data_IF_428224191775
#
_entry.id   IF_428224191775
#
_cell.length_a   1.000
_cell.length_b   1.000
_cell.length_c   1.000
_cell.angle_alpha   90.00
_cell.angle_beta   90.00
_cell.angle_gamma   90.00
#
_symmetry.space_group_name_H-M   'P 1'
#
loop_
_entity.id
_entity.type
_entity.pdbx_description
1 polymer ?
#
# COMPACT_ATOMS: atom_id res chain seq x y z
N UNK A 1 -9.93 -36.12 -23.28
CA UNK A 1 -11.46 -35.71 -24.23
C UNK A 1 -12.18 -34.61 -22.80
N UNK A 2 -11.56 -33.80 -22.97
CA UNK A 2 -11.48 -32.01 -22.19
C UNK A 2 -12.11 -30.94 -23.48
N UNK A 3 -13.28 -31.39 -24.26
CA UNK A 3 -13.55 -30.35 -25.06
C UNK A 3 -14.38 -29.52 -24.64
N UNK A 4 -13.81 -28.45 -24.61
CA UNK A 4 -13.93 -26.58 -24.65
C UNK A 4 -13.90 -26.65 -25.80
N UNK A 5 -15.08 -26.01 -26.56
CA UNK A 5 -15.39 -25.13 -28.43
C UNK A 5 -13.82 -24.04 -27.91
N UNK A 6 -13.46 -23.98 -28.41
CA UNK A 6 -12.75 -22.51 -28.93
C UNK A 6 -13.63 -21.72 -29.52
N UNK A 7 -14.30 -21.02 -27.96
CA UNK A 7 -14.51 -19.34 -28.40
C UNK A 7 -13.58 -18.43 -28.19
N UNK A 8 -13.36 -17.54 -29.33
CA UNK A 8 -12.32 -16.54 -29.21
C UNK A 8 -11.54 -16.39 -27.92
N UNK A 9 -10.07 -15.87 -27.94
CA UNK A 9 -9.47 -16.12 -27.16
C UNK A 9 -9.96 -14.87 -26.20
N UNK A 10 -10.12 -14.93 -24.77
CA UNK A 10 -10.63 -13.62 -24.00
C UNK A 10 -9.51 -12.32 -24.22
N UNK A 11 -9.78 -11.18 -24.58
CA UNK A 11 -9.10 -10.04 -24.73
C UNK A 11 -8.21 -10.06 -24.12
N UNK A 12 -7.54 -11.03 -22.66
CA UNK A 12 -6.43 -11.00 -22.94
C UNK A 12 -5.71 -12.52 -22.43
N UNK A 13 -5.45 -12.99 -23.02
CA UNK A 13 -4.91 -14.18 -23.11
C UNK A 13 -3.54 -14.43 -22.97
N UNK A 14 -3.13 -14.74 -21.53
CA UNK A 14 -1.70 -15.36 -20.96
C UNK A 14 -1.62 -16.51 -21.75
N UNK A 15 -0.48 -16.56 -22.41
CA UNK A 15 0.43 -17.98 -22.51
C UNK A 15 0.96 -18.90 -21.43
N UNK A 16 0.56 -19.50 -21.42
CA UNK A 16 1.44 -20.63 -20.25
C UNK A 16 2.45 -21.53 -21.39
N UNK A 17 3.38 -21.37 -21.22
CA UNK A 17 4.26 -22.26 -22.37
C UNK A 17 4.38 -23.73 -21.66
N UNK A 18 4.97 -23.68 -20.45
CA UNK A 18 4.65 -25.08 -19.93
C UNK A 18 3.04 -25.96 -20.18
N UNK A 19 2.08 -25.69 -20.01
CA UNK A 19 0.52 -25.89 -20.20
C UNK A 19 0.57 -26.43 -21.88
N UNK A 20 0.51 -25.00 -22.99
CA UNK A 20 0.45 -25.22 -24.11
C UNK A 20 -0.84 -24.90 -24.13
N UNK A 21 -1.22 -24.03 -23.17
CA UNK A 21 -2.53 -23.32 -23.29
C UNK A 21 -2.35 -21.81 -22.79
N UNK A 22 -3.79 -21.02 -23.79
CA UNK A 22 -4.07 -19.55 -23.41
C UNK A 22 -5.23 -19.77 -21.95
N UNK A 23 -4.62 -18.73 -21.06
CA UNK A 23 -5.21 -18.88 -19.76
C UNK A 23 -5.80 -16.98 -19.66
N UNK A 24 -7.17 -16.77 -19.22
CA UNK A 24 -8.05 -15.62 -18.77
C UNK A 24 -6.54 -15.49 -17.41
N UNK A 25 -6.74 -13.89 -17.10
CA UNK A 25 -6.02 -13.47 -16.00
C UNK A 25 -6.67 -13.62 -14.72
N UNK A 26 -8.20 -14.00 -15.01
CA UNK A 26 -9.08 -14.45 -13.80
C UNK A 26 -9.02 -16.04 -13.64
N UNK A 27 -8.65 -16.94 -14.48
CA UNK A 27 -8.52 -18.19 -14.07
C UNK A 27 -6.83 -18.39 -13.62
N UNK A 28 -6.28 -17.91 -13.65
CA UNK A 28 -4.66 -17.90 -13.00
C UNK A 28 -5.29 -17.16 -11.52
N UNK A 29 -5.91 -15.94 -10.94
CA UNK A 29 -6.35 -15.58 -9.98
C UNK A 29 -6.83 -16.28 -9.29
N UNK A 30 -8.01 -17.49 -9.77
CA UNK A 30 -8.76 -18.09 -9.56
C UNK A 30 -7.54 -19.20 -8.74
N UNK A 31 -6.34 -19.84 -9.04
CA UNK A 31 -5.79 -20.82 -8.66
C UNK A 31 -4.89 -20.50 -7.68
N UNK A 32 -4.45 -19.06 -7.35
CA UNK A 32 -3.94 -18.41 -6.39
C UNK A 32 -5.17 -18.33 -5.72
N UNK A 33 -6.32 -18.17 -5.52
CA UNK A 33 -7.44 -18.04 -4.66
C UNK A 33 -8.07 -19.40 -4.26
N UNK A 34 -7.91 -20.58 -4.47
CA UNK A 34 -8.49 -21.63 -4.41
C UNK A 34 -6.74 -22.18 -3.56
N UNK A 35 -5.54 -21.59 -3.46
CA UNK A 35 -4.48 -21.87 -2.74
C UNK A 35 -4.60 -21.36 -1.61
N UNK A 36 -4.72 -19.98 -1.32
CA UNK A 36 -5.82 -19.60 -0.15
C UNK A 36 -6.70 -20.06 0.89
N UNK A 37 -7.97 -20.43 -0.45
CA UNK A 37 -8.84 -21.01 0.45
C UNK A 37 -8.82 -22.21 1.10
N UNK A 38 -8.25 -23.09 0.46
CA UNK A 38 -7.63 -24.30 1.04
C UNK A 38 -6.65 -24.17 2.91
N UNK A 39 -5.78 -22.76 2.35
CA UNK A 39 -4.77 -23.04 3.56
C UNK A 39 -6.31 -22.05 4.49
N UNK A 40 -7.05 -21.46 4.38
CA UNK A 40 -7.94 -20.87 5.39
C UNK A 40 -8.82 -22.15 5.92
N UNK A 41 -9.65 -23.17 4.98
CA UNK A 41 -9.69 -23.76 5.32
C UNK A 41 -9.69 -24.82 6.32
N UNK A 42 -8.06 -25.43 6.33
CA UNK A 42 -7.29 -26.20 6.71
C UNK A 42 -7.17 -25.30 8.52
N UNK A 43 -6.87 -24.10 8.35
CA UNK A 43 -6.96 -23.38 9.70
C UNK A 43 -8.01 -23.43 10.67
N UNK A 44 -9.13 -22.95 9.88
CA UNK A 44 -10.78 -22.81 10.53
C UNK A 44 -11.34 -24.58 10.67
N UNK A 45 -10.89 -25.72 10.26
CA UNK A 45 -11.56 -26.65 10.09
C UNK A 45 -12.95 -27.00 9.53
N UNK A 46 -13.15 -25.91 8.90
CA UNK A 46 -14.57 -25.64 7.76
C UNK A 46 -14.36 -25.35 6.25
N UNK A 47 -15.20 -25.24 5.66
CA UNK A 47 -15.37 -24.98 4.12
C UNK A 47 -15.15 -23.78 4.36
N UNK A 48 -14.84 -22.70 3.88
CA UNK A 48 -14.69 -21.21 3.46
C UNK A 48 -15.77 -20.72 1.53
N UNK A 49 -17.06 -20.69 1.90
CA UNK A 49 -17.50 -20.26 1.12
C UNK A 49 -17.92 -18.34 0.43
N UNK A 50 -17.72 -18.05 1.03
CA UNK A 50 -17.59 -16.05 1.00
C UNK A 50 -16.54 -15.91 1.33
N UNK A 51 -16.20 -14.58 0.67
CA UNK A 51 -15.10 -13.73 1.10
C UNK A 51 -15.17 -12.30 0.66
N UNK A 52 -14.42 -11.54 1.18
CA UNK A 52 -14.13 -10.27 0.95
C UNK A 52 -12.73 -10.20 0.44
N UNK A 53 -12.51 -9.44 -1.16
CA UNK A 53 -11.21 -9.63 -1.46
C UNK A 53 -10.94 -7.94 -1.92
N UNK A 54 -9.70 -7.72 -1.37
CA UNK A 54 -8.48 -5.77 -1.88
C UNK A 54 -8.92 -5.85 -3.21
N UNK A 55 -9.06 -4.97 -3.87
CA UNK A 55 -8.76 -4.45 -4.95
C UNK A 55 -8.30 -2.84 -5.06
N UNK A 56 -7.08 -2.50 -5.87
CA UNK A 56 -6.93 -1.54 -6.19
C UNK A 56 -7.70 -0.12 -6.42
N UNK A 57 -7.52 1.24 -6.07
CA UNK A 57 -8.37 2.20 -6.14
C UNK A 57 -8.62 2.38 -7.30
N UNK A 58 -7.97 2.34 -8.37
CA UNK A 58 -7.83 2.47 -9.88
C UNK A 58 -8.29 1.43 -10.45
N UNK A 59 -8.80 0.14 -10.05
CA UNK A 59 -9.28 -0.97 -10.90
C UNK A 59 -10.53 -0.13 -11.41
N UNK A 60 -10.48 -0.80 -12.68
CA UNK A 60 -12.41 -0.25 -13.52
C UNK A 60 -13.56 -1.15 -12.87
N UNK A 61 -14.93 -1.12 -13.17
CA UNK A 61 -15.94 -1.62 -13.18
C UNK A 61 -15.67 -3.14 -13.71
N UNK A 62 -14.66 -3.05 -15.19
CA UNK A 62 -14.51 -4.62 -15.21
C UNK A 62 -13.42 -5.04 -14.58
N UNK A 63 -12.25 -4.48 -14.42
CA UNK A 63 -11.33 -5.07 -13.64
C UNK A 63 -11.77 -6.00 -11.79
N UNK A 64 -12.91 -4.45 -11.63
CA UNK A 64 -13.51 -5.55 -10.30
C UNK A 64 -14.39 -6.54 -10.32
N UNK A 65 -15.15 -6.71 -11.78
CA UNK A 65 -16.18 -7.86 -11.88
C UNK A 65 -14.92 -8.94 -12.27
N UNK A 66 -13.79 -8.86 -12.90
CA UNK A 66 -13.00 -9.90 -13.45
C UNK A 66 -12.12 -10.55 -11.77
N UNK A 67 -11.96 -9.53 -10.98
CA UNK A 67 -11.74 -9.98 -9.79
C UNK A 67 -12.55 -10.77 -9.06
N UNK A 68 -14.07 -10.96 -8.87
CA UNK A 68 -14.90 -11.02 -8.45
C UNK A 68 -15.65 -12.48 -9.39
N UNK A 69 -15.32 -12.55 -10.43
CA UNK A 69 -15.41 -13.94 -11.66
C UNK A 69 -14.15 -14.60 -11.23
N UNK A 70 -12.75 -13.81 -11.22
CA UNK A 70 -12.07 -15.26 -10.23
C UNK A 70 -12.30 -16.16 -8.84
N UNK A 71 -12.86 -14.90 -8.50
CA UNK A 71 -13.10 -15.76 -6.57
C UNK A 71 -14.59 -16.93 -7.00
N UNK A 72 -15.45 -16.31 -7.73
CA UNK A 72 -16.22 -17.47 -7.99
C UNK A 72 -15.45 -19.01 -8.90
N UNK A 73 -14.72 -18.34 -9.98
CA UNK A 73 -13.99 -19.89 -10.49
C UNK A 73 -13.29 -20.03 -9.52
N UNK A 74 -12.96 -19.82 -7.96
CA UNK A 74 -12.16 -20.26 -6.69
C UNK A 74 -12.78 -21.11 -6.12
N UNK A 75 -14.15 -21.26 -6.32
CA UNK A 75 -15.51 -21.88 -5.30
C UNK A 75 -16.08 -21.43 -4.42
N UNK A 76 -15.98 -19.69 -4.57
CA UNK A 76 -16.78 -18.90 -3.20
C UNK A 76 -17.90 -18.29 -4.35
N UNK A 77 -19.21 -18.80 -3.13
CA UNK A 77 -20.74 -18.29 -3.27
C UNK A 77 -20.62 -17.37 -3.35
N UNK A 78 -19.99 -16.29 -2.37
CA UNK A 78 -20.74 -15.03 -2.57
C UNK A 78 -18.84 -14.46 -2.10
N UNK A 79 -18.57 -13.34 -3.38
CA UNK A 79 -17.56 -12.24 -3.52
C UNK A 79 -17.93 -11.07 -2.98
N UNK A 80 -17.12 -10.09 -2.55
CA UNK A 80 -17.49 -8.77 -2.40
C UNK A 80 -16.23 -8.27 -2.54
N UNK A 81 -16.11 -7.25 -2.88
CA UNK A 81 -14.85 -6.35 -2.99
C UNK A 81 -14.63 -5.11 -1.92
N UNK A 82 -13.60 -4.79 -1.86
CA UNK A 82 -13.17 -3.94 -1.04
C UNK A 82 -11.85 -2.67 -1.85
N UNK A 83 -11.65 -1.47 -1.28
CA UNK A 83 -10.65 -0.09 -2.51
C UNK A 83 -10.17 -0.82 -0.67
N UNK A 84 -8.51 -1.37 -1.28
CA UNK A 84 -7.51 -1.26 -0.64
C UNK A 84 -7.25 -0.07 0.86
N UNK A 85 -7.19 1.32 0.36
CA UNK A 85 -7.25 2.07 0.79
C UNK A 85 -8.00 2.28 1.48
N UNK A 86 -9.58 2.10 1.92
CA UNK A 86 -10.35 2.18 2.51
C UNK A 86 -10.24 0.55 3.18
N UNK A 87 -9.50 -0.56 3.01
CA UNK A 87 -9.40 -1.68 4.07
C UNK A 87 -8.24 -1.34 4.47
N UNK A 88 -7.21 -0.55 4.55
CA UNK A 88 -5.96 0.02 5.06
C UNK A 88 -6.53 0.90 6.19
N UNK A 89 -7.24 1.73 5.82
CA UNK A 89 -8.29 2.70 7.05
C UNK A 89 -8.72 2.06 8.42
N UNK A 90 -9.55 0.73 7.33
CA UNK A 90 -10.53 -0.10 8.40
C UNK A 90 -9.21 -0.94 9.34
N UNK A 91 -8.30 -1.45 8.88
CA UNK A 91 -6.93 -1.96 9.48
C UNK A 91 -6.66 -0.91 10.72
N UNK A 92 -6.26 0.11 10.29
CA UNK A 92 -5.53 1.50 11.15
C UNK A 92 -6.24 0.67 12.43
N UNK A 93 -6.91 0.92 12.68
CA UNK A 93 -8.02 0.28 14.56
C UNK A 93 -9.24 1.52 14.50
N UNK A 94 -9.33 2.03 13.26
CA UNK A 94 -10.89 2.53 13.13
C UNK A 94 -12.21 2.38 14.74
N UNK A 95 -12.28 3.17 15.63
CA UNK A 95 -13.64 3.08 16.42
C UNK A 95 -14.35 4.27 15.85
N UNK A 96 -15.73 3.83 15.84
CA UNK A 96 -16.85 4.93 16.13
C UNK A 96 -16.37 6.12 17.16
N UNK A 97 -16.09 5.96 18.38
CA UNK A 97 -15.48 7.34 19.23
C UNK A 97 -14.29 8.14 19.12
N UNK A 98 -13.62 7.50 17.74
CA UNK A 98 -12.00 8.69 17.25
C UNK A 98 -12.82 9.63 16.58
N UNK A 99 -12.36 11.13 17.24
CA UNK A 99 -12.36 11.92 16.84
C UNK A 99 -12.08 12.22 15.14
N UNK A 100 -12.76 12.35 14.71
CA UNK A 100 -12.44 12.93 13.01
C UNK A 100 -11.08 13.78 12.53
N UNK A 101 -10.25 12.67 12.15
CA UNK A 101 -9.20 12.76 11.58
C UNK A 101 -8.82 12.69 9.83
N UNK A 102 -7.68 13.48 9.37
CA UNK A 102 -7.58 13.48 7.55
C UNK A 102 -6.49 12.58 7.79
N UNK A 103 -6.87 11.18 7.01
CA UNK A 103 -5.09 10.42 7.08
C UNK A 103 -4.99 10.30 5.56
N UNK A 104 -3.58 10.16 5.18
CA UNK A 104 -3.23 9.79 4.02
C UNK A 104 -2.94 8.10 3.89
N UNK A 105 -2.89 7.75 3.21
CA UNK A 105 -2.86 6.10 2.83
C UNK A 105 -2.20 5.87 1.82
N UNK A 106 -0.78 5.65 2.06
CA UNK A 106 0.29 5.56 0.79
C UNK A 106 0.46 4.10 0.40
N UNK A 107 0.30 3.20 -0.29
CA UNK A 107 0.20 1.87 -1.06
C UNK A 107 1.40 2.10 -2.30
N UNK A 108 2.20 1.47 -1.81
CA UNK A 108 3.37 0.89 -2.71
C UNK A 108 3.33 -0.49 -2.48
N UNK A 109 3.20 -1.32 -3.75
CA UNK A 109 2.70 -2.61 -3.59
C UNK A 109 3.93 -3.42 -4.41
N UNK A 110 3.79 -4.31 -5.21
CA UNK A 110 4.57 -4.77 -6.54
C UNK A 110 4.87 -4.28 -7.44
N UNK A 111 3.70 -3.91 -8.20
CA UNK A 111 2.95 -3.67 -9.38
C UNK A 111 2.59 -1.92 -9.68
N UNK A 112 1.73 -1.86 -8.32
CA UNK A 112 1.30 -0.46 -8.20
C UNK A 112 1.71 0.60 -6.78
N UNK A 113 1.33 2.00 -7.48
CA UNK A 113 1.77 2.61 -6.56
C UNK A 113 -0.15 3.36 -6.11
N UNK A 114 -0.62 3.24 -5.14
CA UNK A 114 -2.08 3.91 -4.62
C UNK A 114 -1.49 4.90 -3.76
N UNK A 115 -2.26 6.38 -3.89
CA UNK A 115 -2.11 7.02 -2.87
C UNK A 115 -3.71 7.38 -2.77
N UNK A 116 -4.44 7.75 -1.57
CA UNK A 116 -5.11 8.35 -0.81
C UNK A 116 -5.51 9.02 0.12
N UNK A 117 -6.21 10.22 -0.37
CA UNK A 117 -6.73 11.03 1.48
C UNK A 117 -7.77 10.67 1.57
N UNK A 118 -8.13 10.19 2.96
CA UNK A 118 -9.34 9.78 3.27
C UNK A 118 -9.85 10.53 4.84
N UNK A 119 -10.93 10.89 5.05
CA UNK A 119 -11.36 11.34 6.60
C UNK A 119 -12.15 10.53 7.09
N UNK A 120 -11.42 9.78 8.62
CA UNK A 120 -12.03 9.25 9.18
C UNK A 120 -11.88 9.20 10.72
N UNK A 121 -13.67 9.24 10.84
CA UNK A 121 -14.45 9.60 12.33
C UNK A 121 -16.27 9.29 12.54
N UNK A 122 -16.36 9.14 13.85
CA UNK A 122 -17.24 8.97 13.84
C UNK A 122 -18.19 7.38 13.38
N UNK A 123 -17.49 6.48 12.95
CA UNK A 123 -17.77 5.45 12.59
C UNK A 123 -18.26 5.31 10.83
N UNK A 124 -17.52 6.26 10.12
CA UNK A 124 -17.09 6.63 8.74
C UNK A 124 -15.88 6.97 8.61
N UNK A 125 -15.68 5.81 7.22
CA UNK A 125 -14.40 6.39 6.37
C UNK A 125 -14.93 6.72 5.14
N UNK A 126 -14.70 8.30 4.53
CA UNK A 126 -14.95 8.48 3.74
C UNK A 126 -13.49 9.06 2.34
N UNK A 127 -13.80 8.38 1.74
CA UNK A 127 -12.52 9.10 0.16
C UNK A 127 -12.54 10.27 -0.15
N UNK A 128 -11.39 10.78 0.04
CA UNK A 128 -11.67 12.53 -0.51
C UNK A 128 -11.46 12.68 -2.10
N UNK A 129 -10.31 12.07 -1.82
CA UNK A 129 -9.40 12.19 -3.37
C UNK A 129 -8.36 10.72 -3.58
N UNK A 130 -8.07 10.26 -4.79
CA UNK A 130 -7.64 9.41 -5.05
C UNK A 130 -6.37 9.37 -5.85
N UNK A 131 -5.13 9.47 -5.72
CA UNK A 131 -3.75 9.47 -6.47
C UNK A 131 -3.08 8.43 -6.67
N UNK A 132 -2.53 7.80 -8.37
CA UNK A 132 -1.60 7.35 -7.92
C UNK A 132 -0.27 6.57 -9.60
N UNK A 133 -0.17 5.39 -9.32
CA UNK A 133 0.56 5.16 -10.73
C UNK A 133 0.26 3.80 -10.74
N UNK A 134 0.09 3.33 -11.87
CA UNK A 134 -1.05 1.59 -12.21
C UNK A 134 0.38 0.76 -12.87
N UNK A 135 1.81 1.47 -13.39
CA UNK A 135 2.91 0.87 -14.09
C UNK A 135 3.86 1.48 -13.07
N UNK A 136 4.14 1.41 -11.45
CA UNK A 136 4.90 1.71 -10.79
C UNK A 136 5.08 0.89 -9.59
N UNK A 137 5.70 0.22 -9.07
CA UNK A 137 5.88 -0.56 -8.03
C UNK A 137 7.15 -1.15 -7.44
N UNK A 138 7.40 -2.01 -6.34
CA UNK A 138 8.48 -2.84 -6.26
C UNK A 138 9.36 -3.09 -7.30
N UNK A 139 8.89 -4.09 -8.44
CA UNK A 139 8.94 -4.79 -9.54
C UNK A 139 9.99 -4.11 -10.09
N UNK A 140 9.60 -2.42 -9.87
CA UNK A 140 10.72 -1.21 -11.61
C UNK A 140 11.78 -1.48 -10.63
N UNK A 141 11.36 -1.08 -8.65
CA UNK A 141 13.15 -1.25 -8.07
C UNK A 141 13.94 -2.51 -8.57
N UNK A 142 13.36 -4.00 -8.44
CA UNK A 142 14.01 -4.65 -8.68
C UNK A 142 14.63 -4.60 -10.32
N UNK A 143 13.68 -4.18 -11.30
CA UNK A 143 14.40 -4.40 -12.66
C UNK A 143 15.61 -3.53 -12.74
N UNK A 144 15.14 -2.30 -11.85
CA UNK A 144 16.77 -1.18 -11.88
C UNK A 144 18.19 -2.08 -11.42
N UNK A 145 17.60 -2.81 -10.54
CA UNK A 145 18.49 -3.96 -9.73
C UNK A 145 19.22 -4.70 -10.73
N UNK A 146 18.72 -5.58 -11.71
CA UNK A 146 18.65 -6.34 -12.50
C UNK A 146 19.53 -5.61 -13.60
N UNK A 147 19.38 -4.68 -14.34
CA UNK A 147 19.61 -4.06 -15.40
C UNK A 147 21.04 -3.24 -14.80
N UNK A 148 21.88 -2.94 -13.88
CA UNK A 148 22.26 -2.47 -13.13
C UNK A 148 23.49 -3.97 -13.15
N UNK A 149 23.31 -4.65 -12.95
CA UNK A 149 24.00 -6.13 -12.61
C UNK A 149 24.46 -6.23 -14.21
N UNK A 150 23.26 -6.85 -14.65
CA UNK A 150 23.51 -6.67 -16.22
C UNK A 150 24.62 -5.99 -17.30
N UNK A 151 24.30 -4.81 -17.23
CA UNK A 151 24.98 -3.67 -17.96
C UNK A 151 26.40 -3.22 -17.54
N UNK A 152 26.22 -3.00 -15.99
CA UNK A 152 27.56 -2.55 -14.93
C UNK A 152 29.01 -4.01 -14.29
N UNK A 153 27.80 -4.72 -13.60
CA UNK A 153 28.64 -5.76 -12.97
C UNK A 153 29.08 -6.68 -13.94
N UNK A 154 28.18 -7.44 -15.02
CA UNK A 154 28.89 -8.33 -15.69
C UNK A 154 29.41 -7.72 -17.30
N UNK A 155 28.89 -6.67 -17.81
CA UNK A 155 29.09 -5.93 -19.09
C UNK A 155 28.08 -5.97 -19.95
N UNK A 156 28.26 -5.36 -20.74
CA UNK A 156 26.87 -5.68 -22.17
C UNK A 156 26.98 -6.83 -22.74
N UNK A 157 27.89 -7.24 -22.76
CA UNK A 157 28.47 -8.66 -24.43
C UNK A 157 27.79 -9.83 -23.31
N UNK A 158 28.24 -10.02 -21.96
CA UNK A 158 27.36 -10.91 -21.12
C UNK A 158 26.38 -10.53 -20.72
N UNK A 159 25.45 -9.69 -20.09
CA UNK A 159 24.55 -8.91 -19.97
C UNK A 159 23.49 -9.65 -20.92
N UNK A 160 23.96 -9.22 -22.78
CA UNK A 160 22.97 -10.18 -23.77
C UNK A 160 22.64 -11.69 -24.08
N UNK A 161 24.21 -12.38 -23.33
CA UNK A 161 23.85 -13.47 -22.92
C UNK A 161 22.83 -14.08 -21.73
N UNK A 162 23.33 -13.22 -20.11
CA UNK A 162 21.98 -13.26 -19.25
C UNK A 162 21.22 -13.23 -19.92
N UNK A 163 20.14 -12.37 -20.57
CA UNK A 163 19.05 -12.64 -20.98
C UNK A 163 18.55 -13.06 -22.29
N UNK A 164 19.20 -13.92 -22.75
CA UNK A 164 19.10 -14.81 -23.60
C UNK A 164 18.68 -15.87 -23.15
N UNK A 165 18.88 -16.47 -21.79
CA UNK A 165 18.55 -17.13 -20.67
C UNK A 165 17.43 -17.31 -19.90
N UNK A 166 16.10 -17.87 -19.71
CA UNK A 166 15.16 -17.47 -18.77
C UNK A 166 15.38 -17.79 -17.87
N UNK A 167 16.59 -18.81 -17.20
CA UNK A 167 16.57 -19.78 -16.10
C UNK A 167 17.46 -19.00 -15.11
N UNK A 168 19.09 -18.03 -15.85
CA UNK A 168 19.37 -16.82 -15.92
C UNK A 168 18.86 -15.12 -14.85
N UNK A 169 17.94 -15.07 -15.89
CA UNK A 169 17.00 -14.19 -15.94
C UNK A 169 15.84 -14.02 -14.86
N UNK A 170 15.45 -15.61 -14.25
CA UNK A 170 14.69 -15.96 -13.14
C UNK A 170 15.51 -15.63 -11.94
N UNK A 171 16.93 -15.94 -11.45
CA UNK A 171 17.93 -16.23 -10.74
C UNK A 171 18.16 -14.58 -10.44
N UNK A 172 18.31 -13.84 -11.22
CA UNK A 172 18.50 -12.37 -11.24
C UNK A 172 17.63 -11.90 -10.75
N UNK A 173 15.85 -11.89 -11.17
CA UNK A 173 15.18 -11.19 -10.51
C UNK A 173 14.68 -11.43 -9.03
N UNK A 174 14.87 -12.79 -8.78
CA UNK A 174 14.70 -12.99 -7.26
C UNK A 174 16.09 -12.48 -6.27
N UNK A 175 17.14 -12.62 -7.05
CA UNK A 175 18.32 -12.19 -6.18
C UNK A 175 18.25 -10.64 -5.94
N UNK A 176 17.99 -9.87 -6.92
CA UNK A 176 17.74 -8.71 -7.42
C UNK A 176 16.76 -8.50 -6.45
N UNK A 177 15.27 -8.65 -6.07
CA UNK A 177 14.30 -8.84 -5.29
C UNK A 177 15.14 -9.02 -3.79
N UNK A 178 15.66 -9.89 -3.46
CA UNK A 178 16.34 -10.10 -2.22
C UNK A 178 17.31 -9.07 -1.72
N UNK A 179 17.93 -8.46 -2.57
CA UNK A 179 19.04 -7.38 -2.44
C UNK A 179 18.39 -6.45 -1.85
N UNK A 180 16.93 -5.71 -2.77
CA UNK A 180 16.50 -4.71 -2.25
C UNK A 180 16.09 -4.74 -1.04
N UNK A 181 15.06 -5.84 -0.83
CA UNK A 181 14.78 -5.87 0.74
C UNK A 181 15.25 -5.90 1.57
N UNK A 182 16.73 -6.86 1.72
CA UNK A 182 17.92 -6.35 2.69
C UNK A 182 18.49 -5.02 3.12
N UNK A 183 18.08 -4.33 1.72
CA UNK A 183 18.73 -2.90 2.00
C UNK A 183 18.14 -1.87 2.71
N UNK A 184 16.87 -2.14 2.66
CA UNK A 184 15.93 -1.42 4.00
C UNK A 184 16.16 -1.73 5.16
N UNK A 185 17.03 -2.64 5.44
CA UNK A 185 17.43 -3.15 7.21
C UNK A 185 18.97 -1.84 6.84
N UNK A 186 19.78 -2.94 6.16
CA UNK A 186 21.55 -2.61 5.77
C UNK A 186 21.59 -1.88 4.84
N UNK A 187 22.65 -0.95 5.33
CA UNK A 187 23.61 0.12 4.26
C UNK A 187 24.14 -0.53 3.25
N UNK A 188 24.80 -1.66 3.23
CA UNK A 188 24.72 -2.34 2.05
C UNK A 188 25.02 -3.80 1.90
N UNK A 189 24.45 -4.36 0.78
CA UNK A 189 24.66 -6.00 0.76
C UNK A 189 25.26 -6.41 -0.22
N UNK A 190 25.95 -7.78 -0.19
CA UNK A 190 26.37 -7.72 -1.08
C UNK A 190 25.89 -9.18 -1.92
N UNK A 191 25.15 -8.66 -3.42
CA UNK A 191 24.80 -9.49 -4.30
C UNK A 191 26.04 -10.88 -4.58
N UNK A 192 25.50 -11.98 -5.12
CA UNK A 192 25.84 -13.42 -5.19
C UNK A 192 25.30 -14.20 -6.04
N UNK A 193 25.53 -14.00 -7.85
CA UNK A 193 25.59 -15.14 -8.30
C UNK A 193 26.37 -15.56 -9.01
N UNK A 194 26.95 -17.18 -8.49
CA UNK A 194 28.05 -18.07 -8.61
C UNK A 194 27.26 -18.89 -10.06
N UNK A 195 27.96 -18.94 -10.83
CA UNK A 195 27.73 -19.69 -12.29
C UNK A 195 26.45 -19.21 -12.57
N UNK A 196 26.96 -18.09 -13.12
CA UNK A 196 25.26 -16.92 -13.60
C UNK A 196 25.17 -17.22 -15.10
N UNK A 197 26.21 -17.22 -15.59
CA UNK A 197 26.54 -16.98 -17.35
C UNK A 197 27.66 -17.71 -17.90
N UNK A 198 27.19 -18.81 -19.09
CA UNK A 198 28.81 -19.16 -19.66
C UNK A 198 29.20 -18.57 -20.71
N UNK A 199 30.33 -18.38 -20.54
CA UNK A 199 31.26 -17.62 -21.77
C UNK A 199 32.55 -18.65 -22.21
N UNK A 200 33.42 -18.25 -23.66
CA UNK A 200 34.05 -18.58 -23.94
C UNK A 200 35.01 -19.28 -23.03
N UNK A 201 35.68 -18.43 -21.97
CA UNK A 201 36.84 -19.53 -21.06
C UNK A 201 35.67 -19.61 -19.86
N UNK A 202 34.43 -20.03 -20.27
CA UNK A 202 33.86 -20.77 -18.74
C UNK A 202 32.87 -19.96 -18.15
N UNK A 203 32.02 -21.06 -16.59
CA UNK A 203 31.18 -20.12 -15.98
C UNK A 203 31.43 -18.76 -15.60
N UNK A 204 30.97 -17.80 -15.76
CA UNK A 204 30.95 -16.27 -15.05
C UNK A 204 30.06 -16.52 -14.06
N UNK A 205 30.60 -15.56 -12.62
CA UNK A 205 29.75 -15.30 -11.69
C UNK A 205 29.78 -13.87 -11.51
N UNK A 206 29.16 -13.55 -10.20
CA UNK A 206 29.05 -12.06 -10.21
C UNK A 206 28.59 -12.17 -8.55
N UNK A 207 29.31 -11.33 -8.28
CA UNK A 207 29.80 -10.43 -7.18
C UNK A 207 29.74 -9.05 -6.93
N UNK A 208 28.74 -8.29 -6.21
CA UNK A 208 28.46 -7.17 -6.19
C UNK A 208 28.50 -6.61 -4.95
N UNK A 209 28.99 -5.50 -4.50
CA UNK A 209 28.51 -4.56 -3.46
C UNK A 209 27.09 -3.79 -3.29
N UNK A 210 26.23 -3.91 -3.82
CA UNK A 210 25.31 -2.54 -3.53
C UNK A 210 25.19 -1.86 -2.35
N UNK A 211 25.34 -0.88 -2.53
CA UNK A 211 24.77 0.02 -1.67
C UNK A 211 23.69 0.95 -1.60
N UNK A 212 22.75 1.44 0.02
CA UNK A 212 21.75 2.21 -0.39
C UNK A 212 21.64 3.30 -1.57
N UNK A 213 23.19 4.15 -1.32
CA UNK A 213 22.68 4.72 -2.02
C UNK A 213 23.27 4.52 -3.92
N UNK A 214 23.79 3.54 -4.10
CA UNK A 214 23.52 3.34 -5.48
C UNK A 214 22.07 2.69 -5.65
N UNK A 215 21.11 2.04 -4.64
CA UNK A 215 20.04 1.71 -5.09
C UNK A 215 19.13 2.58 -5.45
N UNK A 216 19.46 4.06 -4.53
CA UNK A 216 18.91 5.46 -4.67
C UNK A 216 19.19 6.17 -6.07
N UNK A 217 19.98 5.86 -6.21
CA UNK A 217 20.73 6.72 -7.81
C UNK A 217 19.90 5.69 -8.95
N UNK A 218 20.04 4.57 -8.64
CA UNK A 218 19.63 3.55 -9.95
C UNK A 218 18.59 3.82 -10.67
N UNK A 219 17.26 3.91 -9.18
CA UNK A 219 16.11 4.17 -9.31
C UNK A 219 15.65 5.34 -8.75
N UNK A 220 16.31 6.28 -9.05
CA UNK A 220 16.07 7.65 -9.16
C UNK A 220 14.81 8.00 -9.99
N UNK A 221 14.10 7.69 -11.27
CA UNK A 221 13.05 8.29 -11.85
C UNK A 221 11.99 7.60 -11.24
N UNK A 222 12.07 6.06 -11.02
CA UNK A 222 11.48 5.46 -9.97
C UNK A 222 10.77 6.44 -9.08
N UNK A 223 11.48 6.58 -7.89
CA UNK A 223 11.50 7.77 -6.45
C UNK A 223 11.09 9.18 -7.09
N UNK A 224 11.15 9.70 -8.20
CA UNK A 224 10.80 11.29 -8.92
C UNK A 224 9.02 10.45 -8.98
N UNK A 225 8.73 9.59 -9.96
CA UNK A 225 7.65 9.45 -10.12
C UNK A 225 6.73 9.19 -8.88
N UNK A 226 6.84 8.90 -7.30
CA UNK A 226 6.28 9.15 -6.64
C UNK A 226 5.23 10.13 -6.11
N UNK A 227 6.05 11.21 -6.46
CA UNK A 227 5.54 12.71 -5.62
C UNK A 227 4.45 12.93 -6.39
N UNK A 228 4.55 13.22 -7.92
CA UNK A 228 3.18 13.76 -8.27
C UNK A 228 2.01 13.57 -8.42
N UNK A 229 2.08 12.18 -8.09
CA UNK A 229 0.63 11.91 -7.55
C UNK A 229 0.09 12.04 -6.00
N UNK A 230 0.89 12.02 -5.12
CA UNK A 230 0.72 12.67 -3.42
C UNK A 230 0.62 14.24 -3.74
N UNK A 231 1.10 14.85 -4.37
CA UNK A 231 0.59 16.76 -4.23
C UNK A 231 -0.57 16.40 -5.33
N UNK A 232 -0.49 15.67 -6.05
CA UNK A 232 -2.33 15.60 -7.28
C UNK A 232 -3.74 15.44 -5.96
N UNK A 233 -2.93 14.24 -5.03
CA UNK A 233 -4.29 13.68 -4.19
C UNK A 233 -4.85 14.95 -3.19
N UNK A 234 -3.41 15.68 -2.80
CA UNK A 234 -3.74 16.87 -1.93
C UNK A 234 -4.70 17.87 -3.01
N UNK A 235 -4.25 18.68 -3.90
CA UNK A 235 -4.79 19.33 -4.56
C UNK A 235 -6.61 19.15 -4.69
N UNK A 236 -6.83 17.25 -5.07
CA UNK A 236 -8.24 17.21 -5.27
C UNK A 236 -9.07 17.41 -4.30
N UNK A 237 -8.43 17.11 -2.83
CA UNK A 237 -9.18 17.06 -1.35
C UNK A 237 -8.97 18.48 -1.13
N UNK A 238 -8.89 19.34 -2.13
CA UNK A 238 -8.77 20.94 -1.27
C UNK A 238 -7.86 21.13 -0.74
N UNK A 239 -6.91 20.59 -0.47
CA UNK A 239 -5.64 20.91 0.85
C UNK A 239 -4.26 20.91 0.12
N UNK A 240 -4.11 22.64 0.67
CA UNK A 240 -2.50 22.73 0.23
C UNK A 240 -1.61 22.38 0.99
N UNK A 241 -0.60 21.57 0.55
CA UNK A 241 0.23 20.65 1.09
C UNK A 241 1.45 22.05 1.63
N UNK A 242 1.68 22.88 1.72
CA UNK A 242 2.70 23.59 2.73
C UNK A 242 2.38 24.07 3.85
N UNK A 243 1.04 25.12 4.04
CA UNK A 243 0.39 24.93 5.47
C UNK A 243 0.16 23.98 5.79
N UNK A 244 0.14 22.07 5.60
CA UNK A 244 0.09 21.03 6.33
C UNK A 244 1.18 20.54 7.07
N UNK A 245 2.49 20.89 5.90
CA UNK A 245 3.96 20.41 6.07
C UNK A 245 3.86 21.78 7.66
N UNK A 246 3.94 23.10 7.03
CA UNK A 246 4.54 24.07 8.38
C UNK A 246 3.86 23.64 9.62
N UNK A 247 2.46 23.26 9.18
CA UNK A 247 1.55 23.13 10.52
C UNK A 247 2.06 22.05 11.45
N UNK A 248 2.43 20.79 10.99
CA UNK A 248 3.34 19.14 11.08
C UNK A 248 4.66 19.49 12.15
N UNK A 249 5.73 20.69 11.15
CA UNK A 249 6.47 20.90 11.74
C UNK A 249 6.90 21.79 12.88
N UNK A 250 5.40 22.43 13.05
CA UNK A 250 5.48 23.31 14.25
C UNK A 250 5.29 22.37 15.38
N UNK A 251 4.28 21.01 14.83
CA UNK A 251 3.60 20.09 16.09
C UNK A 251 4.69 19.26 16.32
N UNK A 252 5.69 19.09 15.58
CA UNK A 252 6.52 18.34 15.99
C UNK A 252 7.42 19.36 16.84
N UNK A 253 7.86 20.04 16.68
CA UNK A 253 8.55 20.88 17.68
C UNK A 253 8.49 21.12 19.05
N UNK A 254 7.08 21.28 19.46
CA UNK A 254 6.51 21.23 20.61
C UNK A 254 6.25 19.96 21.22
N UNK A 255 5.77 18.79 20.14
CA UNK A 255 6.05 17.78 21.28
C UNK A 255 7.43 17.46 21.33
N UNK A 256 8.60 17.87 20.67
CA UNK A 256 10.24 17.51 21.23
C UNK A 256 10.21 18.17 22.45
N UNK A 257 9.36 19.57 22.45
CA UNK A 257 10.12 20.62 23.88
C UNK A 257 8.97 20.03 24.93
N UNK A 258 8.05 19.66 24.55
CA UNK A 258 7.25 18.38 25.58
C UNK A 258 7.95 17.91 26.16
N UNK A 259 8.44 16.61 25.49
CA UNK A 259 8.97 15.80 25.64
C UNK A 259 10.86 16.55 26.62
N UNK A 260 11.32 16.93 26.37
CA UNK A 260 12.46 17.37 26.71
C UNK A 260 11.91 17.86 28.13
N UNK A 261 10.92 18.50 28.24
CA UNK A 261 10.41 19.15 29.66
C UNK A 261 10.22 18.31 30.66
N UNK A 262 9.12 17.49 29.93
CA UNK A 262 8.90 15.95 30.67
C UNK A 262 10.38 15.12 31.99
N UNK A 263 11.10 15.12 30.41
CA UNK A 263 12.38 14.40 31.08
C UNK A 263 13.28 15.22 31.96
N UNK A 264 13.37 16.97 31.94
CA UNK A 264 13.61 17.42 33.03
C UNK A 264 13.44 17.78 34.30
N UNK A 265 11.69 17.16 33.80
CA UNK A 265 11.12 17.33 36.06
C UNK A 265 11.08 15.65 35.75
N UNK A 266 11.51 14.89 35.42
CA UNK A 266 11.74 13.56 36.23
C UNK A 266 13.01 13.64 36.57
N UNK A 267 14.61 14.48 35.93
CA UNK A 267 15.60 14.34 36.77
C UNK A 267 16.16 15.76 37.67
N UNK A 268 14.84 16.48 38.45
CA UNK A 268 14.66 17.21 38.98
C UNK A 268 13.97 16.80 40.17
N UNK A 269 14.07 16.25 41.65
CA UNK A 269 13.57 16.28 42.66
C UNK A 269 13.04 17.39 43.00
N UNK A 270 11.69 17.07 43.06
CA UNK A 270 10.79 18.57 43.94
C UNK A 270 9.95 19.66 43.14
N UNK A 271 8.48 19.95 43.59
CA UNK A 271 7.87 20.62 43.67
C UNK A 271 7.95 21.72 42.28
N UNK A 272 6.97 21.93 41.52
CA UNK A 272 6.49 22.55 40.44
C UNK A 272 4.89 22.07 40.27
N UNK A 273 3.50 23.27 40.64
CA UNK A 273 2.41 23.20 40.31
C UNK A 273 1.82 23.21 39.10
N UNK A 274 1.21 23.04 38.54
CA UNK A 274 0.39 22.79 37.30
C UNK A 274 0.72 24.88 36.54
N UNK A 275 1.58 24.72 35.23
CA UNK A 275 2.05 25.50 34.70
C UNK A 275 0.52 26.14 33.77
N UNK A 276 -0.15 26.76 34.35
CA UNK A 276 -1.36 27.43 33.12
C UNK A 276 -0.79 27.37 31.68
N UNK A 277 -0.90 27.14 31.00
CA UNK A 277 -0.20 27.57 28.97
C UNK A 277 -1.57 28.73 28.87
N UNK A 278 -0.71 29.77 29.75
CA UNK A 278 -0.79 31.10 29.20
C UNK A 278 -0.88 31.42 27.53
N UNK A 279 -0.90 30.79 26.41
CA UNK A 279 -1.22 30.81 24.64
C UNK A 279 -2.38 30.40 24.54
N UNK A 280 -3.82 30.85 24.39
CA UNK A 280 -4.96 30.40 23.87
C UNK A 280 -4.67 30.96 22.34
N UNK A 281 -3.62 29.48 21.70
CA UNK A 281 -4.29 29.73 20.69
C UNK A 281 -5.40 29.39 19.94
N UNK A 282 -6.16 30.00 19.51
CA UNK A 282 -7.23 29.81 18.30
C UNK A 282 -6.61 29.17 17.02
N UNK A 283 -6.65 28.00 17.02
CA UNK A 283 -6.55 27.48 16.02
C UNK A 283 -7.76 27.64 15.05
N UNK A 284 -6.96 28.95 13.76
CA UNK A 284 -8.70 28.69 12.66
C UNK A 284 -9.40 27.29 12.36
N UNK A 285 -11.06 27.00 12.61
CA UNK A 285 -11.19 26.10 12.92
C UNK A 285 -11.53 25.10 11.16
N UNK A 286 -10.94 25.86 10.36
CA UNK A 286 -11.20 25.56 8.98
C UNK A 286 -9.55 24.70 8.16
N UNK A 287 -8.76 24.62 8.77
CA UNK A 287 -7.68 23.53 8.32
C UNK A 287 -7.90 22.31 8.76
N UNK A 288 -8.13 21.48 7.65
CA UNK A 288 -8.31 19.93 7.71
C UNK A 288 -7.00 19.29 7.50
N UNK A 289 -6.39 19.74 8.54
CA UNK A 289 -4.72 19.07 8.62
C UNK A 289 -4.68 17.71 8.38
N UNK A 290 -4.15 17.10 7.33
CA UNK A 290 -4.03 15.55 7.29
C UNK A 290 -2.31 15.26 8.55
N UNK A 291 -3.50 14.34 9.70
CA UNK A 291 -3.04 14.38 11.09
C UNK A 291 -1.88 12.86 10.46
N UNK A 292 -2.08 12.25 10.27
CA UNK A 292 -1.50 11.09 9.74
C UNK A 292 -1.15 10.55 8.45
N UNK A 293 -0.12 9.83 7.71
CA UNK A 293 0.73 8.75 6.90
C UNK A 293 0.60 7.29 7.16
N UNK A 294 -0.60 6.41 6.66
CA UNK A 294 -0.33 5.15 6.64
C UNK A 294 0.39 4.51 5.89
N UNK A 295 1.42 3.45 5.91
CA UNK A 295 1.95 3.15 4.77
C UNK A 295 1.53 1.75 4.64
N UNK A 296 1.42 1.38 3.71
CA UNK A 296 0.84 0.06 2.93
C UNK A 296 1.73 -0.50 1.79
N UNK A 297 1.90 -1.35 1.65
CA UNK A 297 2.72 -2.28 0.78
C UNK A 297 4.15 -2.45 1.05
N UNK A 298 5.08 -4.25 0.96
CA UNK A 298 6.13 -4.12 1.08
C UNK A 298 6.84 -3.42 0.75
N UNK A 299 6.85 -2.39 -0.26
CA UNK A 299 8.01 -1.51 -1.25
C UNK A 299 8.04 -0.05 -0.04
N UNK A 300 7.00 -0.10 0.38
CA UNK A 300 7.00 1.28 1.56
C UNK A 300 8.11 1.38 2.50
N UNK A 301 8.83 0.26 3.20
CA UNK A 301 9.97 -0.39 3.84
C UNK A 301 10.92 0.20 3.44
N UNK A 302 11.55 0.60 2.18
CA UNK A 302 13.33 1.56 1.85
C UNK A 302 12.55 2.58 2.21
N UNK A 303 13.84 3.06 2.99
CA UNK A 303 13.86 4.82 3.78
C UNK A 303 13.78 5.46 2.68
N UNK A 304 14.50 5.48 1.41
CA UNK A 304 14.23 6.51 0.60
C UNK A 304 12.78 7.12 0.69
N UNK A 305 11.62 5.68 0.25
CA UNK A 305 10.49 5.86 -0.15
C UNK A 305 9.49 6.55 1.30
N UNK A 306 10.33 6.18 2.41
CA UNK A 306 9.41 7.09 3.57
C UNK A 306 10.14 8.58 3.34
N UNK A 307 11.60 8.74 3.45
CA UNK A 307 11.87 9.87 3.30
C UNK A 307 11.19 11.02 2.28
N UNK A 308 10.54 10.57 1.32
CA UNK A 308 10.12 11.07 -0.05
C UNK A 308 8.43 11.41 0.81
N UNK A 309 8.19 10.69 1.32
CA UNK A 309 6.49 10.75 2.01
C UNK A 309 6.33 11.93 3.05
N UNK A 310 7.67 12.00 3.53
CA UNK A 310 8.14 12.73 4.56
C UNK A 310 8.38 14.33 4.15
N UNK A 311 9.05 14.13 3.17
CA UNK A 311 9.34 15.71 2.08
C UNK A 311 8.35 16.12 2.12
N UNK A 312 7.28 15.56 1.30
CA UNK A 312 6.10 16.12 0.78
C UNK A 312 5.22 16.65 1.46
N UNK A 313 4.93 15.34 2.95
CA UNK A 313 3.67 15.96 3.87
C UNK A 313 3.81 16.63 4.86
N UNK A 314 5.22 16.68 5.40
CA UNK A 314 5.88 17.45 6.45
C UNK A 314 5.50 16.09 8.04
N UNK A 315 4.80 14.68 7.47
CA UNK A 315 4.44 13.85 8.41
C UNK A 315 5.46 12.63 8.97
N UNK A 316 5.91 12.06 9.92
CA UNK A 316 6.34 11.02 9.83
C UNK A 316 5.29 10.30 9.30
N UNK A 317 6.10 8.76 8.37
CA UNK A 317 5.52 8.29 7.75
C UNK A 317 4.95 6.48 9.55
N UNK A 318 3.85 5.97 9.34
CA UNK A 318 3.40 5.21 10.35
C UNK A 318 3.26 3.52 9.84
N UNK A 319 3.76 2.30 10.86
CA UNK A 319 3.45 1.26 10.57
C UNK A 319 2.48 1.06 11.35
N UNK A 320 1.27 1.32 11.86
CA UNK A 320 0.45 1.50 12.77
C UNK A 320 -0.23 -0.62 12.58
N UNK A 321 -0.12 -1.12 11.47
CA UNK A 321 -0.37 -2.26 10.97
C UNK A 321 0.57 -2.62 10.19
N UNK A 322 1.14 -4.38 10.23
CA UNK A 322 1.81 -4.45 9.03
C UNK A 322 1.82 -4.04 7.56
N UNK A 323 2.41 -3.45 6.94
CA UNK A 323 1.84 -2.84 5.57
C UNK A 323 1.88 -4.60 4.55
N UNK A 324 1.78 -5.37 5.11
CA UNK A 324 1.53 -6.38 4.08
C UNK A 324 0.64 -6.82 4.29
N UNK A 325 0.31 -7.02 5.52
CA UNK A 325 -1.22 -7.07 6.08
C UNK A 325 -2.47 -6.67 5.96
N UNK A 326 -2.09 -5.33 6.28
CA UNK A 326 -2.83 -4.14 6.73
C UNK A 326 -4.51 -4.23 5.60
N UNK A 327 -4.49 -4.57 4.00
CA UNK A 327 -5.52 -4.55 3.39
C UNK A 327 -6.38 -5.80 3.80
N UNK A 328 -5.48 -6.85 4.01
CA UNK A 328 -5.61 -8.03 4.30
C UNK A 328 -6.94 -8.53 5.26
N UNK A 329 -6.56 -7.70 6.79
CA UNK A 329 -6.85 -7.17 7.98
C UNK A 329 -7.98 -6.72 7.54
N UNK A 330 -8.46 -5.56 6.97
CA UNK A 330 -9.44 -4.66 6.48
C UNK A 330 -10.52 -5.14 5.40
N UNK A 331 -9.97 -5.99 5.02
CA UNK A 331 -10.89 -7.28 4.22
C UNK A 331 -11.66 -7.70 5.13
N UNK A 332 -10.74 -8.54 6.26
CA UNK A 332 -11.55 -9.54 7.12
C UNK A 332 -12.93 -8.45 8.39
N UNK A 333 -12.20 -7.27 8.58
CA UNK A 333 -13.36 -6.27 9.45
C UNK A 333 -14.52 -5.76 8.59
N UNK A 334 -14.35 -5.91 6.84
CA UNK A 334 -15.47 -5.65 6.25
C UNK A 334 -16.17 -7.07 5.97
N UNK A 335 -15.50 -8.22 6.09
CA UNK A 335 -15.97 -9.60 6.10
C UNK A 335 -17.62 -9.25 7.54
N UNK A 336 -16.83 -8.95 8.89
CA UNK A 336 -17.51 -8.66 10.14
C UNK A 336 -18.72 -8.11 10.15
N UNK A 337 -18.42 -6.71 9.20
CA UNK A 337 -19.53 -5.99 8.82
C UNK A 337 -20.82 -6.98 7.91
N UNK A 338 -20.14 -7.47 6.77
CA UNK A 338 -21.08 -7.70 6.26
C UNK A 338 -22.05 -9.24 6.92
N UNK A 339 -21.22 -9.46 8.01
CA UNK A 339 -21.86 -10.52 8.84
C UNK A 339 -22.38 -10.40 9.74
N UNK A 340 -22.71 -8.81 10.35
CA UNK A 340 -23.26 -8.30 11.71
C UNK A 340 -22.39 -8.41 12.95
N UNK A 341 -21.19 -9.57 13.10
CA UNK A 341 -20.19 -9.34 13.89
C UNK A 341 -19.65 -7.74 14.28
N UNK A 342 -19.46 -6.89 13.20
CA UNK A 342 -18.51 -5.63 13.42
C UNK A 342 -19.83 -4.52 12.93
N UNK A 343 -20.35 -3.92 14.30
CA UNK A 343 -21.54 -2.86 14.02
C UNK A 343 -20.74 -1.32 14.39
N UNK A 344 -21.71 -0.38 13.89
CA UNK A 344 -20.83 0.86 13.58
C UNK A 344 -19.78 1.10 13.42
N UNK A 345 -19.60 0.45 12.24
CA UNK A 345 -18.45 0.87 11.04
C UNK A 345 -19.45 1.20 9.50
N UNK A 346 -18.86 2.51 8.71
CA UNK A 346 -19.38 2.36 7.71
C UNK A 346 -18.75 3.05 6.30
N UNK A 347 -18.59 2.25 5.48
CA UNK A 347 -17.22 2.88 4.35
C UNK A 347 -18.04 3.58 3.25
N UNK A 348 -18.17 4.85 3.09
CA UNK A 348 -18.99 5.76 2.24
C UNK A 348 -18.05 6.44 0.74
N UNK A 349 -18.89 6.05 -0.42
CA UNK A 349 -18.22 6.99 -1.50
C UNK A 349 -18.24 8.67 -1.53
N UNK A 350 -17.81 9.24 -2.09
CA UNK A 350 -17.67 10.42 -2.06
C UNK A 350 -19.36 11.33 -2.56
N UNK A 351 -19.63 10.21 -3.00
CA UNK A 351 -21.01 10.62 -3.58
C UNK A 351 -22.35 10.11 -2.65
N UNK A 352 -21.81 9.19 -2.24
CA UNK A 352 -22.67 8.69 -0.67
C UNK A 352 -22.27 10.24 0.62
N UNK A 353 -21.20 10.04 0.49
CA UNK A 353 -21.37 11.23 1.79
C UNK A 353 -21.35 12.52 1.45
N UNK A 354 -21.56 13.06 -0.02
CA UNK A 354 -22.18 14.20 0.26
C UNK A 354 -23.29 14.18 -0.04
N UNK A 355 -24.53 13.03 -0.24
CA UNK A 355 -25.86 12.77 -0.20
C UNK A 355 -25.91 12.58 1.03
N UNK A 356 -25.44 12.04 1.82
CA UNK A 356 -25.91 11.96 3.43
C UNK A 356 -25.71 13.16 3.87
N UNK A 357 -24.34 13.84 3.88
CA UNK A 357 -24.50 15.15 4.62
C UNK A 357 -25.62 16.23 3.81
N UNK A 358 -25.48 16.27 2.63
CA UNK A 358 -26.89 17.30 1.83
C UNK A 358 -28.17 16.97 2.73
N UNK A 359 -28.41 15.44 2.93
CA UNK A 359 -29.82 15.25 3.75
C UNK A 359 -30.01 15.75 5.50
N UNK A 360 -28.66 15.48 5.81
CA UNK A 360 -28.32 15.73 7.09
C UNK A 360 -28.76 17.43 7.57
N UNK A 361 -28.01 18.22 6.59
CA UNK A 361 -28.04 19.74 6.42
C UNK A 361 -29.69 19.87 6.02
N UNK A 362 -30.43 18.90 5.57
CA UNK A 362 -31.71 19.82 4.76
C UNK A 362 -32.36 18.67 5.79
N UNK A 363 -32.09 18.31 6.60
CA UNK A 363 -33.11 17.76 8.12
C UNK A 363 -33.65 16.45 7.82
N UNK A 364 -33.51 16.23 6.64
CA UNK A 364 -33.81 14.70 5.96
C UNK A 364 -33.93 13.47 6.57
N UNK A 365 -32.71 13.13 7.07
CA UNK A 365 -32.17 11.89 7.45
C UNK A 365 -32.77 11.54 9.25
N UNK A 366 -32.91 10.20 9.15
CA UNK A 366 -34.02 9.79 10.02
C UNK A 366 -32.62 9.03 11.30
N UNK A 367 -31.70 10.23 11.84
CA UNK A 367 -30.93 10.06 13.08
C UNK A 367 -31.60 10.25 14.02
N UNK A 368 -32.01 9.09 14.64
CA UNK A 368 -31.92 9.36 16.43
C UNK A 368 -30.74 9.11 16.90
N UNK A 369 -30.13 10.29 17.48
CA UNK A 369 -29.05 10.49 17.45
C UNK A 369 -28.63 8.87 18.99
N UNK A 370 -27.24 8.61 18.60
CA UNK A 370 -26.83 7.40 19.43
C UNK A 370 -26.79 7.85 20.88
N UNK A 371 -27.61 7.54 21.47
CA UNK A 371 -27.53 7.69 22.98
C UNK A 371 -26.45 7.70 23.70
N UNK A 372 -25.94 8.10 24.56
CA UNK A 372 -24.17 8.85 24.97
C UNK A 372 -23.87 7.94 25.42
#
# INVERSE_FOLDING_TARGET
ALGVALTEPPPAALTCPALGVALAPEAIAAEVLRTLLRDAERELGEPVTKAVIGVPAYFSDEAVAATVRAGEAAGLTTVRTIREPVAAAMAYGFRPDMPEEVILVFDLGGGTFDVSVLVVGGGIVETLSTGGDTRLGGDDFDARVAEHVLDEALGPALGAVAKADPAAMQRLAATSEAVKKALSDNPAVTLRLPFFVQSDEGPVGVEERVTRNLLEKICADELRRLRMPVELCFEQAGMELEPIRQANERREREKSRNKKQKRKQKKGGGGGGPARSEDGLMIEEDYMAVTQVVMVGGATRMPCVQRIVRNCTGIEPEFPVNPDEAVALGAAVRAGMNSGVVEGLHAVDPWQAALVKGLGEAGMLPIQPLDK
#
